data_IF_935609715558
#
_entry.id   IF_935609715558
#
_cell.length_a   1.000
_cell.length_b   1.000
_cell.length_c   1.000
_cell.angle_alpha   90.00
_cell.angle_beta   90.00
_cell.angle_gamma   90.00
#
_symmetry.space_group_name_H-M   'P 1'
#
loop_
_entity.id
_entity.type
_entity.pdbx_description
1 polymer ?
#
# COMPACT_ATOMS: atom_id res chain seq x y z
N UNK A 1 17.16 -8.42 -12.10
CA UNK A 1 16.51 -6.95 -11.12
C UNK A 1 15.69 -6.22 -11.53
N UNK A 2 14.23 -5.91 -11.35
CA UNK A 2 13.57 -4.76 -11.65
C UNK A 2 13.73 -3.95 -10.19
N UNK A 3 13.89 -3.08 -10.59
CA UNK A 3 14.09 -1.56 -9.55
C UNK A 3 12.61 -1.15 -9.08
N UNK A 4 11.82 -1.60 -10.12
CA UNK A 4 10.31 -0.95 -9.58
C UNK A 4 9.97 -1.79 -8.46
N UNK A 5 10.31 -2.66 -7.83
CA UNK A 5 9.52 -3.28 -7.00
C UNK A 5 9.90 -2.61 -5.85
N UNK A 6 11.23 -1.79 -5.69
CA UNK A 6 11.97 -1.26 -4.57
C UNK A 6 11.19 0.05 -4.78
N UNK A 7 11.12 0.48 -6.09
CA UNK A 7 10.74 1.82 -6.35
C UNK A 7 9.16 1.86 -5.59
N UNK A 8 8.28 0.86 -5.66
CA UNK A 8 6.88 0.85 -5.46
C UNK A 8 6.56 0.54 -4.12
N UNK A 9 7.67 0.05 -3.60
CA UNK A 9 7.93 0.00 -1.63
C UNK A 9 8.34 1.35 -1.44
N UNK A 10 9.00 1.93 -1.68
CA UNK A 10 9.46 3.09 -1.22
C UNK A 10 8.08 4.16 -1.47
N UNK A 11 7.45 4.26 -2.41
CA UNK A 11 6.47 4.92 -3.02
C UNK A 11 5.50 4.97 -1.98
N UNK A 12 4.70 3.90 -1.63
CA UNK A 12 4.05 3.10 -0.97
C UNK A 12 3.97 3.69 0.75
N UNK A 13 5.80 3.30 0.87
CA UNK A 13 6.11 3.97 2.61
C UNK A 13 6.08 5.41 2.67
N UNK A 14 5.99 6.04 1.87
CA UNK A 14 5.37 7.46 1.48
C UNK A 14 4.59 7.92 1.73
N UNK A 15 3.49 7.11 0.32
CA UNK A 15 2.12 7.31 0.10
C UNK A 15 0.93 6.85 0.82
N UNK A 16 1.54 5.97 1.49
CA UNK A 16 -0.14 4.64 2.04
C UNK A 16 0.31 4.54 3.12
N UNK A 17 -0.54 5.41 4.10
CA UNK A 17 -0.63 5.33 6.09
C UNK A 17 -0.76 3.50 6.25
N UNK A 18 -1.71 2.78 5.56
CA UNK A 18 -1.94 1.45 6.11
C UNK A 18 -0.62 0.21 5.53
N UNK A 19 -0.25 0.96 4.45
CA UNK A 19 1.23 -0.43 4.16
C UNK A 19 2.50 0.41 5.05
N UNK A 20 2.10 1.50 5.71
CA UNK A 20 4.01 2.37 6.74
C UNK A 20 3.34 1.51 8.24
N UNK A 21 1.85 1.63 8.29
CA UNK A 21 1.32 0.71 9.72
C UNK A 21 2.07 -0.95 9.53
N UNK A 22 1.62 -1.23 8.51
CA UNK A 22 2.24 -3.10 8.61
C UNK A 22 3.72 -3.18 8.36
N UNK A 23 4.18 -2.52 7.52
CA UNK A 23 5.69 -2.31 7.61
C UNK A 23 6.28 -2.01 9.55
N UNK A 24 5.55 -1.56 10.00
CA UNK A 24 5.80 -1.49 11.17
C UNK A 24 6.19 -2.68 12.44
N UNK A 25 5.38 -3.15 12.12
CA UNK A 25 5.02 -4.72 11.96
C UNK A 25 5.98 -5.32 11.71
N UNK A 26 5.95 -5.98 10.48
CA UNK A 26 6.68 -6.88 9.58
C UNK A 26 6.75 -6.20 7.89
N UNK A 27 8.44 -5.73 7.85
CA UNK A 27 8.83 -5.55 6.40
C UNK A 27 8.57 -6.47 5.37
N UNK A 28 8.65 -7.56 6.16
CA UNK A 28 8.46 -8.95 4.84
C UNK A 28 7.02 -8.76 4.55
N UNK A 29 6.57 -9.34 5.73
CA UNK A 29 5.00 -9.43 5.51
C UNK A 29 3.86 -8.33 4.37
N UNK A 30 4.01 -7.59 5.18
CA UNK A 30 3.65 -6.23 4.31
C UNK A 30 3.63 -6.27 2.65
N UNK A 31 5.23 -6.49 2.07
CA UNK A 31 5.61 -6.72 0.85
C UNK A 31 5.44 -7.98 0.35
N UNK A 32 5.15 -8.66 1.03
CA UNK A 32 4.21 -10.04 0.55
C UNK A 32 3.03 -10.16 0.27
N UNK A 33 2.40 -9.37 1.54
CA UNK A 33 0.50 -8.86 1.18
C UNK A 33 0.17 -8.34 0.04
N UNK A 34 1.27 -7.13 -0.14
CA UNK A 34 0.78 -6.53 -1.54
C UNK A 34 1.23 -6.88 -2.53
N UNK A 35 1.57 -8.56 -2.80
CA UNK A 35 2.21 -9.32 -4.27
C UNK A 35 3.78 -8.79 -4.84
N UNK A 36 4.80 -7.84 -3.72
CA UNK A 36 6.26 -7.66 -3.60
C UNK A 36 6.98 -8.69 -3.89
N UNK A 37 7.44 -8.97 -5.02
CA UNK A 37 8.80 -10.09 -4.50
C UNK A 37 10.36 -9.38 -4.40
N UNK A 38 10.52 -9.57 -3.69
CA UNK A 38 12.03 -8.43 -2.79
C UNK A 38 13.09 -10.13 -2.70
N UNK A 39 13.95 -9.42 -3.12
CA UNK A 39 14.63 -10.23 -2.72
C UNK A 39 15.28 -10.38 -1.04
N UNK A 40 16.20 -11.08 -0.70
CA UNK A 40 16.54 -10.63 0.72
C UNK A 40 17.25 -9.95 0.67
N UNK A 41 18.46 -9.64 -0.06
CA UNK A 41 18.71 -8.70 -0.33
C UNK A 41 18.28 -7.03 -0.29
N UNK A 42 17.36 -7.07 -1.47
CA UNK A 42 16.30 -5.37 -1.25
C UNK A 42 16.25 -5.28 -0.29
N UNK A 43 15.20 -6.48 0.50
CA UNK A 43 14.52 -6.26 1.98
C UNK A 43 15.55 -5.45 2.96
N UNK A 44 17.12 -6.33 3.25
CA UNK A 44 17.80 -5.81 4.05
C UNK A 44 17.78 -4.30 3.62
N UNK A 45 18.01 -3.87 2.15
CA UNK A 45 18.72 -2.21 2.01
C UNK A 45 17.33 -1.54 2.25
N UNK A 46 15.78 -2.34 2.38
CA UNK A 46 14.59 -1.74 2.82
C UNK A 46 14.68 -1.34 3.97
N UNK A 47 14.98 -2.73 4.99
CA UNK A 47 14.83 -2.32 6.52
C UNK A 47 15.51 -1.47 6.93
N UNK A 48 17.19 -0.95 6.67
CA UNK A 48 17.86 0.18 7.49
C UNK A 48 17.34 1.24 7.03
N UNK A 49 16.07 1.47 6.38
CA UNK A 49 15.64 2.71 6.19
C UNK A 49 15.01 3.18 7.54
N UNK A 50 15.64 4.40 7.58
CA UNK A 50 15.16 5.09 9.18
C UNK A 50 13.02 5.51 8.99
N UNK A 51 12.40 4.46 9.55
CA UNK A 51 10.86 4.50 8.83
C UNK A 51 10.09 6.11 9.84
N UNK A 52 11.27 6.85 10.90
CA UNK A 52 10.67 7.87 11.83
C UNK A 52 10.72 8.87 10.66
N UNK A 53 11.88 8.89 9.51
CA UNK A 53 11.81 10.09 9.05
C UNK A 53 10.91 10.07 7.35
N UNK A 54 10.69 8.96 7.04
CA UNK A 54 9.70 8.47 6.22
C UNK A 54 8.30 8.88 6.76
N UNK A 55 7.93 8.70 8.50
CA UNK A 55 6.75 9.58 8.24
C UNK A 55 7.12 10.59 8.90
N UNK A 56 7.87 11.39 8.72
CA UNK A 56 8.14 13.10 8.92
C UNK A 56 7.66 13.60 7.67
N UNK A 57 8.64 12.84 6.73
CA UNK A 57 8.43 13.14 5.00
C UNK A 57 6.20 12.84 4.65
N UNK A 58 5.77 11.43 5.27
CA UNK A 58 4.93 11.25 4.55
C UNK A 58 3.84 12.78 5.58
N UNK A 59 3.95 13.08 6.55
CA UNK A 59 3.23 13.95 7.15
C UNK A 59 3.91 15.26 6.16
N UNK A 60 4.46 15.76 5.61
CA UNK A 60 4.71 17.04 4.94
C UNK A 60 4.02 17.30 3.67
N UNK A 61 3.43 15.86 3.02
CA UNK A 61 3.64 15.80 1.58
C UNK A 61 1.98 16.51 1.04
N UNK A 62 1.93 16.60 0.47
CA UNK A 62 0.30 16.89 -0.44
C UNK A 62 -0.88 15.56 0.36
N UNK A 63 -2.01 15.63 0.60
CA UNK A 63 -2.86 14.53 1.30
C UNK A 63 -3.35 14.12 0.03
N UNK A 64 -3.01 15.19 -1.37
CA UNK A 64 -4.07 14.60 -2.50
C UNK A 64 -2.84 13.17 -3.46
N UNK A 65 -1.69 13.58 -2.31
CA UNK A 65 -0.74 11.81 -3.46
C UNK A 65 -0.51 11.08 -2.60
N UNK A 66 -1.32 11.10 -1.33
CA UNK A 66 -1.95 9.74 -0.27
C UNK A 66 -2.47 8.66 -1.18
N UNK A 67 -2.85 7.33 -1.20
CA UNK A 67 -3.53 6.77 -1.05
C UNK A 67 -4.70 6.67 -0.67
N UNK A 68 -6.14 7.18 -1.01
CA UNK A 68 -7.46 7.36 -0.23
C UNK A 68 -7.10 5.96 0.78
N UNK A 69 -7.79 6.03 2.10
CA UNK A 69 -8.22 4.44 3.17
C UNK A 69 -9.69 4.30 2.21
N UNK A 70 -9.68 3.57 0.81
CA UNK A 70 -10.81 3.17 0.28
C UNK A 70 -11.32 2.42 1.62
N UNK A 71 -12.40 2.54 2.45
CA UNK A 71 -13.35 1.77 2.93
C UNK A 71 -13.45 0.64 2.15
N UNK A 72 -13.59 -0.77 1.99
CA UNK A 72 -14.05 -1.31 1.07
C UNK A 72 -15.99 -1.80 1.68
N UNK A 73 -16.02 -0.37 1.35
CA UNK A 73 -17.74 0.01 0.82
C UNK A 73 -17.69 -0.91 -0.52
N UNK A 74 -18.16 -2.40 -0.57
CA UNK A 74 -18.44 -3.35 -1.34
C UNK A 74 -20.38 -2.79 -1.81
N UNK A 75 -20.22 -1.69 -2.96
CA UNK A 75 -21.18 -1.72 -3.68
C UNK A 75 -21.82 -2.70 -4.31
N UNK A 76 -22.76 -3.42 -2.82
CA UNK A 76 -23.87 -4.28 -3.58
C UNK A 76 -24.48 -3.92 -4.71
N UNK A 77 -24.28 -4.51 -6.22
CA UNK A 77 -24.68 -4.18 -7.23
C UNK A 77 -26.44 -5.02 -7.17
N UNK A 78 -27.19 -3.83 -7.16
CA UNK A 78 -28.45 -3.90 -7.44
C UNK A 78 -28.75 -3.74 -8.99
N UNK A 79 -28.70 -5.30 -9.28
CA UNK A 79 -29.02 -5.79 -10.24
C UNK A 79 -30.49 -5.80 -10.23
N UNK A 80 -31.12 -4.93 -10.57
CA UNK A 80 -32.63 -5.24 -10.87
C UNK A 80 -33.60 -5.51 -11.55
N UNK A 81 -33.48 -6.93 -10.99
CA UNK A 81 -34.13 -7.61 -12.12
C UNK A 81 -35.98 -7.16 -12.29
N UNK A 82 -36.17 -6.63 -13.68
CA UNK A 82 -37.61 -6.18 -14.29
C UNK A 82 -37.72 -6.65 -15.74
N UNK A 83 -37.91 -8.51 -15.26
CA UNK A 83 -38.44 -9.43 -16.26
C UNK A 83 -39.80 -9.70 -15.72
N UNK A 84 -40.64 -8.92 -16.67
CA UNK A 84 -42.37 -9.27 -16.71
C UNK A 84 -43.11 -10.68 -16.25
N UNK A 85 -44.05 -10.16 -15.84
CA UNK A 85 -45.84 -10.57 -15.35
C UNK A 85 -46.51 -9.65 -15.53
N UNK A 86 -47.59 -9.30 -16.74
CA UNK A 86 -48.71 -9.12 -16.40
C UNK A 86 -49.28 -9.37 -18.02
#
# INVERSE_FOLDING_TARGET
MSQDAVERVLGRLITDARFRRAVGDSLEAACVQQGYSLSPTELSFLSELELKRIRALAASINTGLCRADTPLTRCSIHIANRESKS
#
